data_IF_067375969734
#
_entry.id   IF_067375969734
#
_cell.length_a   1.000
_cell.length_b   1.000
_cell.length_c   1.000
_cell.angle_alpha   90.00
_cell.angle_beta   90.00
_cell.angle_gamma   90.00
#
_symmetry.space_group_name_H-M   'P 1'
#
loop_
_entity.id
_entity.type
_entity.pdbx_description
1 polymer ?
#
# COMPACT_ATOMS: atom_id res chain seq x y z
N UNK A 1 -4.00 10.45 -10.98
CA UNK A 1 -4.14 9.10 -10.65
C UNK A 1 -3.00 8.25 -11.30
N UNK A 2 -2.20 7.76 -10.70
CA UNK A 2 -1.00 7.15 -11.80
C UNK A 2 -1.70 5.78 -11.83
N UNK A 3 -0.96 4.85 -12.81
CA UNK A 3 -1.41 3.22 -13.11
C UNK A 3 -0.74 2.54 -11.75
N UNK A 4 0.55 3.12 -11.01
CA UNK A 4 0.82 2.90 -10.05
C UNK A 4 0.48 2.89 -8.74
N UNK A 5 -0.82 4.19 -8.41
CA UNK A 5 -1.60 4.06 -7.10
C UNK A 5 -2.97 3.63 -7.50
N UNK A 6 -3.76 3.29 -8.93
CA UNK A 6 -4.47 2.30 -8.77
C UNK A 6 -4.33 1.12 -8.79
N UNK A 7 -2.95 0.56 -8.85
CA UNK A 7 -2.57 -0.85 -8.96
C UNK A 7 -2.27 -1.17 -6.91
N UNK A 8 -1.70 -0.51 -6.33
CA UNK A 8 -1.84 -0.74 -4.72
C UNK A 8 -3.23 -0.85 -4.23
N UNK A 9 -3.96 1.05 -4.71
CA UNK A 9 -5.19 0.72 -4.50
C UNK A 9 -6.35 -0.72 -4.44
N UNK A 10 -5.90 -0.78 -5.60
CA UNK A 10 -7.19 -2.40 -6.00
C UNK A 10 -6.02 -3.25 -4.86
N UNK A 11 -4.77 -3.19 -4.65
CA UNK A 11 -4.18 -4.51 -3.60
C UNK A 11 -4.35 -4.54 -2.48
N UNK A 12 -3.98 -3.01 -2.13
CA UNK A 12 -5.26 -2.78 -0.64
C UNK A 12 -6.14 -3.66 -0.20
N UNK A 13 -7.48 -3.39 -1.20
CA UNK A 13 -9.07 -3.75 -1.11
C UNK A 13 -8.69 -5.66 -1.60
N UNK A 14 -7.99 -5.93 -2.14
CA UNK A 14 -7.90 -7.43 -2.04
C UNK A 14 -7.03 -8.42 -1.11
N UNK A 15 -6.46 -7.41 -0.95
CA UNK A 15 -5.65 -7.99 0.60
C UNK A 15 -6.12 -8.31 1.87
N UNK A 16 -7.17 -6.83 1.97
CA UNK A 16 -8.34 -7.39 3.30
C UNK A 16 -9.01 -8.15 2.35
N UNK A 17 -9.44 -8.28 1.56
CA UNK A 17 -10.67 -9.80 0.97
C UNK A 17 -9.65 -10.99 1.57
N UNK A 18 -8.44 -11.01 0.91
CA UNK A 18 -8.05 -12.65 0.95
C UNK A 18 -7.78 -12.66 2.89
N UNK A 19 -7.53 -11.36 3.33
CA UNK A 19 -7.08 -11.73 4.63
C UNK A 19 -7.95 -12.22 5.69
N UNK A 20 -9.89 -11.86 5.22
CA UNK A 20 -11.00 -12.24 5.81
C UNK A 20 -11.14 -13.30 5.24
N UNK A 21 -11.05 -13.90 4.36
CA UNK A 21 -11.58 -15.44 4.12
C UNK A 21 -10.30 -16.27 4.24
N UNK A 22 -9.03 -16.16 4.53
CA UNK A 22 -8.19 -17.06 4.95
C UNK A 22 -8.53 -16.60 6.84
N UNK A 23 -9.00 -15.89 7.67
CA UNK A 23 -9.25 -15.81 8.90
C UNK A 23 -11.08 -16.34 9.07
N UNK A 24 -11.66 -16.16 8.38
CA UNK A 24 -13.14 -17.15 8.19
C UNK A 24 -12.51 -18.76 8.16
N UNK A 25 -11.48 -19.35 7.57
CA UNK A 25 -10.93 -20.61 7.34
C UNK A 25 -9.87 -20.85 8.46
N UNK A 26 -10.10 -20.34 9.56
CA UNK A 26 -8.89 -20.13 10.23
C UNK A 26 -7.20 -20.66 10.01
N UNK A 27 -7.27 -19.76 8.90
CA UNK A 27 -6.04 -20.09 8.06
C UNK A 27 -4.80 -19.29 8.51
N UNK A 28 -4.76 -18.23 9.93
CA UNK A 28 -3.95 -17.44 10.35
C UNK A 28 -2.81 -17.01 9.69
N UNK A 29 -1.81 -18.27 9.38
CA UNK A 29 -0.65 -18.20 9.07
C UNK A 29 -0.76 -17.51 7.62
N UNK A 30 -1.85 -17.84 7.19
CA UNK A 30 -2.21 -17.04 5.68
C UNK A 30 -2.41 -16.39 5.61
N UNK A 31 -3.47 -15.42 6.16
CA UNK A 31 -4.03 -13.92 6.87
C UNK A 31 -2.41 -13.39 6.90
N UNK A 32 -1.95 -13.77 7.69
CA UNK A 32 -0.56 -12.78 7.97
C UNK A 32 0.59 -12.91 6.72
N UNK A 33 0.72 -13.59 6.03
CA UNK A 33 1.77 -14.15 4.93
C UNK A 33 0.78 -12.70 3.84
N UNK A 34 -0.44 -12.95 3.54
CA UNK A 34 -1.44 -12.08 2.88
C UNK A 34 -0.70 -10.39 3.29
N UNK A 35 -0.84 -10.01 3.86
CA UNK A 35 -0.42 -8.87 5.02
C UNK A 35 1.08 -8.67 4.58
N UNK A 36 1.71 -9.29 4.81
CA UNK A 36 3.47 -8.97 4.33
C UNK A 36 3.71 -9.28 3.00
N UNK A 37 2.83 -9.83 2.20
CA UNK A 37 2.88 -9.42 0.61
C UNK A 37 2.63 -8.35 0.92
N UNK A 38 1.43 -7.94 1.09
CA UNK A 38 1.05 -6.44 1.15
C UNK A 38 2.36 -5.02 1.40
N UNK A 39 2.42 -5.55 2.37
CA UNK A 39 3.84 -4.62 2.88
C UNK A 39 5.24 -4.73 1.39
N UNK A 40 5.64 -6.05 1.26
CA UNK A 40 6.90 -5.59 0.13
C UNK A 40 6.10 -5.08 -0.87
N UNK A 41 4.84 -5.02 -1.76
CA UNK A 41 4.35 -4.39 -2.78
C UNK A 41 4.60 -3.04 -2.22
N UNK A 42 3.90 -2.54 -1.36
CA UNK A 42 4.23 -1.23 -1.05
C UNK A 42 5.60 -0.91 -0.34
N UNK A 43 6.96 -1.33 -0.54
CA UNK A 43 8.10 -0.85 -0.25
C UNK A 43 8.52 -0.87 -1.49
N UNK A 44 8.05 -1.85 -2.59
CA UNK A 44 8.58 -1.55 -3.96
C UNK A 44 7.63 -0.05 -4.32
N UNK A 45 6.60 0.18 -4.51
CA UNK A 45 5.80 1.16 -4.61
C UNK A 45 6.79 2.81 -3.98
N UNK A 46 7.48 2.57 -3.19
CA UNK A 46 8.20 3.59 -2.40
C UNK A 46 9.26 4.06 -3.43
N UNK A 47 9.85 2.74 -3.72
CA UNK A 47 11.10 2.61 -4.93
C UNK A 47 10.79 2.64 -6.19
N UNK A 48 9.64 2.75 -6.35
CA UNK A 48 8.97 3.22 -7.95
C UNK A 48 8.39 4.75 -7.71
N UNK A 49 8.39 4.77 -6.92
CA UNK A 49 8.05 6.81 -6.90
C UNK A 49 8.37 7.60 -6.02
N UNK A 50 9.59 7.34 -5.92
CA UNK A 50 10.80 7.63 -5.33
C UNK A 50 10.54 9.23 -4.51
N UNK A 51 9.59 9.29 -3.42
CA UNK A 51 8.89 10.45 -2.81
C UNK A 51 10.33 11.50 -2.49
N UNK A 52 11.36 11.19 -1.50
CA UNK A 52 12.32 12.15 -1.75
C UNK A 52 13.10 12.55 -2.68
N UNK A 53 12.81 12.18 -3.85
CA UNK A 53 13.13 12.89 -5.26
C UNK A 53 12.15 13.67 -5.72
N UNK A 54 10.87 13.58 -5.50
CA UNK A 54 9.64 14.50 -5.96
C UNK A 54 9.76 15.43 -5.06
N UNK A 55 9.80 15.18 -3.56
CA UNK A 55 9.93 16.42 -2.64
C UNK A 55 10.88 17.19 -2.84
N UNK A 56 12.10 17.05 -3.64
CA UNK A 56 13.11 18.22 -4.08
C UNK A 56 13.35 18.82 -5.24
N UNK A 57 12.12 18.85 -5.84
CA UNK A 57 11.33 19.34 -6.81
C UNK A 57 10.80 20.29 -7.19
N UNK A 58 11.00 21.15 -7.92
CA UNK A 58 10.39 22.50 -8.20
C UNK A 58 9.11 22.94 -8.77
N UNK A 59 8.79 21.46 -9.79
CA UNK A 59 7.88 21.13 -10.48
C UNK A 59 6.44 21.03 -10.44
N UNK A 60 5.90 21.55 -10.50
CA UNK A 60 4.16 21.45 -9.99
C UNK A 60 3.40 20.03 -9.99
N UNK A 61 3.85 19.18 -11.28
CA UNK A 61 3.49 17.47 -11.86
C UNK A 61 4.26 17.00 -10.78
N UNK A 62 5.50 17.26 -10.44
CA UNK A 62 6.33 16.64 -9.48
C UNK A 62 5.79 16.77 -7.84
N UNK A 63 5.25 17.91 -7.51
CA UNK A 63 4.38 17.81 -6.28
C UNK A 63 3.33 17.45 -6.17
N UNK A 64 2.31 17.43 -7.06
CA UNK A 64 0.91 16.25 -7.21
C UNK A 64 1.47 15.32 -7.36
N UNK A 65 2.29 14.40 -8.00
CA UNK A 65 2.77 13.35 -7.70
C UNK A 65 3.14 12.42 -6.49
N UNK A 66 3.97 13.77 -5.73
CA UNK A 66 4.23 13.51 -4.33
C UNK A 66 3.07 13.30 -3.33
N UNK A 67 2.28 14.12 -3.60
CA UNK A 67 0.81 13.83 -2.82
C UNK A 67 0.25 12.62 -2.93
N UNK A 68 0.11 12.53 -4.52
CA UNK A 68 -0.68 10.93 -4.34
C UNK A 68 0.18 10.21 -4.13
N UNK A 69 1.69 9.99 -4.01
CA UNK A 69 1.90 8.71 -3.44
C UNK A 69 2.11 8.64 -1.44
N UNK A 70 2.48 10.23 -1.17
CA UNK A 70 2.25 10.07 0.16
C UNK A 70 1.29 9.83 0.87
N UNK A 71 -0.18 9.87 0.22
CA UNK A 71 -1.48 9.82 0.17
C UNK A 71 -1.85 7.89 0.39
N UNK A 72 -1.49 7.44 -0.86
CA UNK A 72 -1.33 6.14 -0.58
C UNK A 72 -0.66 5.54 0.30
N UNK A 73 0.84 5.77 0.84
CA UNK A 73 1.52 5.36 1.24
C UNK A 73 0.73 5.21 2.94
N UNK A 74 0.67 6.32 3.51
CA UNK A 74 -0.15 6.84 4.33
C UNK A 74 -1.51 5.83 4.68
N UNK A 75 -2.28 5.28 3.63
CA UNK A 75 -3.43 4.92 3.98
C UNK A 75 -3.04 3.56 3.93
N UNK A 76 -2.00 2.87 3.12
CA UNK A 76 -1.96 1.55 3.41
C UNK A 76 -1.20 1.35 4.41
N UNK A 77 -0.25 2.09 4.92
CA UNK A 77 -0.10 2.04 6.33
C UNK A 77 -1.27 1.70 7.62
N UNK A 78 -2.55 3.02 6.86
CA UNK A 78 -3.44 2.71 7.94
C UNK A 78 -4.06 1.36 7.68
N UNK A 79 -4.36 0.76 6.69
CA UNK A 79 -4.79 -1.09 6.37
C UNK A 79 -4.00 -1.65 7.22
N UNK A 80 -2.76 -1.87 6.80
CA UNK A 80 -1.72 -2.86 7.76
C UNK A 80 -1.93 -2.63 9.07
N UNK A 81 -2.17 -1.43 10.00
CA UNK A 81 -2.32 -1.60 11.56
C UNK A 81 -3.36 -2.10 11.27
N UNK A 82 -4.39 -1.94 10.71
CA UNK A 82 -6.13 -2.60 10.81
C UNK A 82 -5.66 -3.94 11.08
N UNK A 83 -5.25 -4.53 9.56
CA UNK A 83 -5.62 -6.18 9.83
C UNK A 83 -4.00 -6.50 10.78
N UNK A 84 -3.25 -6.25 11.17
CA UNK A 84 -1.94 -6.75 12.18
C UNK A 84 -2.70 -6.56 14.06
N UNK A 85 -3.61 -5.86 13.68
CA UNK A 85 -4.13 -5.35 15.25
C UNK A 85 -4.85 -6.87 16.07
N UNK A 86 -4.15 -6.99 16.98
CA UNK A 86 -4.72 -8.59 17.87
C UNK A 86 -6.08 -8.46 17.71
#
# INVERSE_FOLDING_TARGET
MDDLDRDVSTLAVQTAKDFEAAMENMELNKAIKTVWSFIGRMNKYIDETMPWVLAKSEDAHDKVRLQSAMYHLAEALRIIAILVSP
#
